data_IF_234910127560
#
_entry.id   IF_234910127560
#
_cell.length_a   1.000
_cell.length_b   1.000
_cell.length_c   1.000
_cell.angle_alpha   90.00
_cell.angle_beta   90.00
_cell.angle_gamma   90.00
#
_symmetry.space_group_name_H-M   'P 1'
#
loop_
_entity.id
_entity.type
_entity.pdbx_description
1 polymer ?
#
# COMPACT_ATOMS: atom_id res chain seq x y z
N UNK A 1 -106.26 46.39 34.23
CA UNK A 1 -105.08 47.02 33.96
C UNK A 1 -103.67 46.98 34.82
N UNK A 2 -102.42 46.99 34.29
CA UNK A 2 -101.93 47.82 33.47
C UNK A 2 -101.45 48.93 34.23
N UNK A 3 -100.26 49.63 33.80
CA UNK A 3 -98.53 48.78 32.68
C UNK A 3 -97.77 48.92 33.65
N UNK A 4 -96.61 47.90 33.38
CA UNK A 4 -95.56 48.08 32.11
C UNK A 4 -94.98 49.55 32.14
N UNK A 5 -93.63 50.04 32.11
CA UNK A 5 -92.53 48.87 31.78
C UNK A 5 -90.87 50.07 32.63
N UNK A 6 -89.76 49.56 32.58
CA UNK A 6 -88.77 48.96 31.99
C UNK A 6 -87.27 48.80 32.22
N UNK A 7 -86.44 48.72 32.32
CA UNK A 7 -84.75 48.22 32.52
C UNK A 7 -84.63 47.83 33.74
N UNK A 8 -83.38 47.60 33.76
CA UNK A 8 -81.73 47.68 33.52
C UNK A 8 -81.04 46.34 33.98
N UNK A 9 -79.93 45.29 33.57
CA UNK A 9 -79.15 44.40 34.06
C UNK A 9 -77.73 44.89 33.66
N UNK A 10 -77.25 44.46 34.59
CA UNK A 10 -75.58 45.13 34.25
C UNK A 10 -74.70 44.31 35.53
N UNK A 11 -74.20 43.35 35.09
CA UNK A 11 -73.08 42.37 35.56
C UNK A 11 -72.13 43.23 34.91
N UNK A 12 -70.82 43.37 35.50
CA UNK A 12 -69.69 43.79 34.65
C UNK A 12 -69.07 42.49 33.88
N UNK A 13 -68.93 43.44 32.23
CA UNK A 13 -68.10 42.10 31.43
C UNK A 13 -66.74 41.93 31.32
N UNK A 14 -65.72 40.89 31.47
CA UNK A 14 -64.64 41.18 31.65
C UNK A 14 -63.88 41.97 29.79
N UNK A 15 -62.83 42.60 29.85
CA UNK A 15 -62.65 42.86 28.78
C UNK A 15 -62.24 41.96 27.76
N UNK A 16 -62.09 41.91 26.28
CA UNK A 16 -62.04 41.30 25.87
C UNK A 16 -61.16 41.85 25.19
N UNK A 17 -59.82 40.76 25.31
CA UNK A 17 -58.31 41.04 25.15
C UNK A 17 -58.25 40.17 23.91
N UNK A 18 -58.46 41.23 22.70
CA UNK A 18 -58.27 40.49 21.55
C UNK A 18 -56.87 39.98 21.01
N UNK A 19 -56.33 38.68 21.36
CA UNK A 19 -55.15 38.77 21.56
C UNK A 19 -54.89 38.15 20.30
N UNK A 20 -53.42 38.69 18.61
CA UNK A 20 -53.42 38.45 17.37
C UNK A 20 -52.02 37.71 17.96
N UNK A 21 -51.92 36.77 18.99
CA UNK A 21 -50.67 35.99 19.98
C UNK A 21 -50.64 34.61 19.35
N UNK A 22 -51.72 34.10 18.52
CA UNK A 22 -51.40 32.55 18.10
C UNK A 22 -50.15 32.51 16.46
N UNK A 23 -51.15 33.63 15.55
CA UNK A 23 -50.15 33.71 14.17
C UNK A 23 -48.98 34.44 14.89
N UNK A 24 -48.74 35.22 15.43
CA UNK A 24 -47.12 35.95 15.56
C UNK A 24 -46.37 34.36 16.28
N UNK A 25 -46.72 33.72 16.85
CA UNK A 25 -45.86 32.63 17.80
C UNK A 25 -46.00 31.48 16.65
N UNK A 26 -47.14 31.06 15.68
CA UNK A 26 -47.16 30.24 14.62
C UNK A 26 -45.97 30.72 13.73
N UNK A 27 -45.71 31.53 13.35
CA UNK A 27 -44.77 32.42 12.30
C UNK A 27 -43.43 32.36 12.95
N UNK A 28 -43.56 32.80 13.93
CA UNK A 28 -41.80 32.73 14.80
C UNK A 28 -41.21 31.05 14.96
N UNK A 29 -42.79 30.33 15.10
CA UNK A 29 -41.86 28.43 15.09
C UNK A 29 -41.81 28.16 13.80
N UNK A 30 -42.56 28.65 12.85
CA UNK A 30 -42.25 28.20 11.53
C UNK A 30 -41.59 28.35 10.85
N UNK A 31 -40.36 29.90 11.30
CA UNK A 31 -39.26 30.52 10.79
C UNK A 31 -38.67 29.60 11.18
N UNK A 32 -38.31 29.88 12.75
CA UNK A 32 -37.52 28.99 13.78
C UNK A 32 -37.29 27.49 13.25
N UNK A 33 -38.24 26.74 12.95
CA UNK A 33 -38.12 25.15 12.44
C UNK A 33 -37.85 25.11 10.77
N UNK A 34 -37.67 26.34 10.16
CA UNK A 34 -37.26 26.16 8.87
C UNK A 34 -35.81 26.33 9.06
N UNK A 35 -35.44 27.47 9.78
CA UNK A 35 -34.58 27.85 10.21
C UNK A 35 -32.93 26.94 10.91
N UNK A 36 -34.20 26.06 11.74
CA UNK A 36 -33.18 24.83 12.01
C UNK A 36 -33.30 23.56 10.92
N UNK A 37 -34.32 23.22 10.14
CA UNK A 37 -34.19 22.30 8.90
C UNK A 37 -33.02 22.98 7.89
N UNK A 38 -33.00 24.16 7.53
CA UNK A 38 -31.86 24.70 6.75
C UNK A 38 -30.39 24.47 7.51
N UNK A 39 -29.66 24.90 8.53
CA UNK A 39 -29.09 24.52 9.30
C UNK A 39 -28.57 22.94 9.27
N UNK A 40 -29.64 22.25 9.71
CA UNK A 40 -29.66 21.25 9.72
C UNK A 40 -29.19 20.36 8.54
N UNK A 41 -29.89 20.52 7.45
CA UNK A 41 -29.43 20.33 5.95
C UNK A 41 -28.00 20.75 5.42
N UNK A 42 -27.57 21.81 5.63
CA UNK A 42 -26.10 22.57 5.68
C UNK A 42 -25.32 21.78 6.15
N UNK A 43 -25.01 21.64 8.11
CA UNK A 43 -24.63 20.57 8.34
C UNK A 43 -24.28 19.05 7.91
N UNK A 44 -25.29 18.72 7.35
CA UNK A 44 -24.99 17.56 6.74
C UNK A 44 -24.66 17.70 5.67
N UNK A 45 -24.84 18.41 4.81
CA UNK A 45 -23.69 18.54 3.24
C UNK A 45 -22.48 18.93 3.73
N UNK A 46 -21.79 19.70 4.91
CA UNK A 46 -20.61 19.59 5.33
C UNK A 46 -20.13 18.46 5.84
N UNK A 47 -20.83 17.68 5.85
CA UNK A 47 -20.42 16.14 6.68
C UNK A 47 -20.27 15.38 5.90
N UNK A 48 -21.30 15.20 4.68
CA UNK A 48 -21.03 14.41 3.75
C UNK A 48 -19.72 14.56 2.25
N UNK A 49 -19.64 16.30 2.67
CA UNK A 49 -18.72 16.47 2.37
C UNK A 49 -16.94 16.59 2.47
N UNK A 50 -17.09 16.45 3.77
CA UNK A 50 -15.67 16.10 4.87
C UNK A 50 -15.57 14.62 4.68
N UNK A 51 -16.71 14.18 4.39
CA UNK A 51 -16.63 11.99 4.38
C UNK A 51 -16.00 11.87 3.05
N UNK A 52 -16.94 12.48 2.28
CA UNK A 52 -16.15 12.41 0.62
C UNK A 52 -14.70 12.17 0.35
N UNK A 53 -14.29 14.04 0.66
CA UNK A 53 -13.09 14.01 1.30
C UNK A 53 -11.56 13.06 1.36
N UNK A 54 -12.08 12.21 2.84
CA UNK A 54 -11.63 11.50 3.22
C UNK A 54 -11.78 10.19 2.45
N UNK A 55 -13.06 9.62 2.34
CA UNK A 55 -12.81 8.38 1.60
C UNK A 55 -11.88 8.80 -0.10
N UNK A 56 -11.96 9.74 -0.93
CA UNK A 56 -11.04 10.22 -1.62
C UNK A 56 -9.79 10.23 -1.28
N UNK A 57 -9.09 10.64 -0.22
CA UNK A 57 -7.62 10.75 0.40
C UNK A 57 -7.32 9.34 0.76
N UNK A 58 -8.18 7.99 1.66
CA UNK A 58 -7.95 7.17 1.57
C UNK A 58 -7.92 5.98 0.55
N UNK A 59 -8.77 6.38 -0.85
CA UNK A 59 -8.76 5.31 -1.90
C UNK A 59 -7.40 5.86 -2.53
N UNK A 60 -7.17 7.44 -2.39
CA UNK A 60 -5.53 7.36 -3.38
C UNK A 60 -4.42 7.32 -2.53
N UNK A 61 -4.61 6.60 -1.36
CA UNK A 61 -3.39 6.21 -0.82
C UNK A 61 -3.42 5.00 -0.63
N UNK A 62 -4.24 4.07 -0.55
CA UNK A 62 -4.58 2.70 -0.33
C UNK A 62 -4.93 1.58 -1.92
N UNK A 63 -5.18 2.93 -3.15
CA UNK A 63 -4.78 2.32 -4.30
C UNK A 63 -3.48 2.32 -5.12
N UNK A 64 -2.52 3.03 -4.21
CA UNK A 64 -1.21 3.36 -5.05
C UNK A 64 -0.22 2.28 -4.46
N UNK A 65 -0.24 1.02 -5.69
CA UNK A 65 0.88 0.14 -5.83
C UNK A 65 1.71 0.29 -5.88
N UNK A 66 2.75 0.18 -4.86
CA UNK A 66 4.07 0.51 -5.44
C UNK A 66 4.62 -1.06 -5.62
N UNK A 67 5.74 -1.37 -6.76
CA UNK A 67 6.78 -2.65 -6.86
C UNK A 67 7.36 -2.53 -5.55
N UNK A 68 7.22 -4.23 -5.19
CA UNK A 68 8.36 -4.75 -4.50
C UNK A 68 9.79 -4.21 -4.23
N UNK A 69 10.57 -4.46 -3.40
CA UNK A 69 11.93 -3.91 -3.83
C UNK A 69 12.74 -5.08 -3.57
N UNK A 70 13.41 -6.11 -4.36
CA UNK A 70 14.89 -6.94 -4.01
C UNK A 70 16.04 -6.38 -4.29
N UNK A 71 17.02 -6.76 -2.89
CA UNK A 71 18.43 -6.51 -3.35
C UNK A 71 18.78 -7.99 -2.72
N UNK A 72 20.32 -8.07 -2.89
CA UNK A 72 20.66 -9.00 -2.37
C UNK A 72 22.15 -8.64 -0.77
N UNK A 73 22.15 -9.16 0.17
CA UNK A 73 23.00 -8.33 1.12
C UNK A 73 23.30 -10.16 1.45
N UNK A 74 24.83 -9.79 2.58
CA UNK A 74 25.90 -10.83 3.19
C UNK A 74 25.92 -12.20 2.20
N UNK A 75 26.33 -11.96 0.95
CA UNK A 75 27.10 -12.67 0.48
C UNK A 75 28.43 -13.74 0.50
N UNK A 76 28.45 -14.81 0.31
CA UNK A 76 29.58 -15.45 0.89
C UNK A 76 29.88 -16.58 -0.54
N UNK A 77 31.04 -16.49 -0.94
CA UNK A 77 32.20 -17.21 -1.82
C UNK A 77 32.63 -18.42 -1.37
N UNK A 78 32.93 -19.85 -2.26
CA UNK A 78 33.73 -20.72 -1.57
C UNK A 78 34.41 -21.48 -2.72
N UNK A 79 35.77 -21.38 -3.04
CA UNK A 79 36.03 -21.54 -4.62
C UNK A 79 36.26 -23.11 -3.54
N UNK A 80 36.26 -23.92 -4.14
CA UNK A 80 36.93 -25.67 -4.14
C UNK A 80 38.13 -26.16 -4.53
N UNK A 81 37.94 -25.48 -5.58
CA UNK A 81 39.98 -25.62 -6.45
C UNK A 81 39.58 -25.84 -7.46
N UNK A 82 38.41 -27.12 -8.04
CA UNK A 82 38.31 -27.47 -9.12
C UNK A 82 37.48 -26.54 -9.87
N UNK A 83 37.88 -25.42 -9.98
CA UNK A 83 36.96 -24.66 -10.60
C UNK A 83 35.30 -24.44 -10.42
N UNK A 84 34.98 -25.29 -9.42
CA UNK A 84 33.61 -24.94 -8.95
C UNK A 84 33.14 -24.14 -8.29
N UNK A 85 32.59 -22.97 -7.89
CA UNK A 85 32.04 -21.77 -6.59
C UNK A 85 31.08 -21.94 -6.43
N UNK A 86 31.10 -22.48 -5.32
CA UNK A 86 29.72 -22.62 -4.06
C UNK A 86 29.36 -20.70 -3.72
N UNK A 87 28.63 -20.34 -4.61
CA UNK A 87 27.85 -18.94 -4.18
C UNK A 87 26.63 -18.92 -3.51
N UNK A 88 26.58 -18.41 -2.29
CA UNK A 88 25.19 -18.27 -0.72
C UNK A 88 25.20 -16.86 -0.84
N UNK A 89 23.79 -16.64 -0.69
CA UNK A 89 23.38 -15.43 -0.71
C UNK A 89 22.17 -14.53 0.06
N UNK A 90 21.70 -13.67 0.43
CA UNK A 90 20.85 -13.52 1.32
C UNK A 90 19.76 -12.76 0.32
N UNK A 91 18.89 -12.92 0.15
CA UNK A 91 17.53 -12.27 -0.52
C UNK A 91 16.86 -11.70 0.04
N UNK A 92 16.66 -9.98 -0.16
CA UNK A 92 15.80 -9.47 0.95
C UNK A 92 14.58 -8.82 -0.04
N UNK A 93 13.63 -9.31 0.24
CA UNK A 93 12.21 -9.11 -0.73
C UNK A 93 11.04 -7.76 0.37
N UNK A 94 11.47 -6.74 -0.21
CA UNK A 94 10.37 -5.13 0.80
C UNK A 94 9.07 -5.20 -0.49
N UNK A 95 8.23 -5.78 0.88
CA UNK A 95 6.76 -4.97 0.22
C UNK A 95 5.91 -3.91 1.08
N UNK A 96 6.51 -2.87 0.53
CA UNK A 96 6.31 -1.29 0.22
C UNK A 96 4.55 -1.20 0.42
N UNK A 97 4.14 -2.00 0.17
CA UNK A 97 2.66 -1.96 0.10
C UNK A 97 1.87 -2.08 1.53
N UNK A 98 0.25 -1.98 1.58
CA UNK A 98 -0.75 -2.58 2.75
C UNK A 98 -1.62 -3.24 2.79
N UNK A 99 -1.21 -4.56 1.37
CA UNK A 99 -1.27 -5.43 0.98
C UNK A 99 -0.12 -6.72 0.79
N UNK A 100 -0.94 -7.89 1.32
CA UNK A 100 0.53 -8.85 1.30
C UNK A 100 0.73 -9.07 -0.45
N UNK A 101 2.25 -9.16 -0.42
CA UNK A 101 2.70 -9.89 -1.30
C UNK A 101 3.48 -11.25 -1.50
N UNK A 102 2.25 -11.86 -2.40
CA UNK A 102 2.88 -13.39 -2.92
C UNK A 102 2.95 -13.47 -3.80
N UNK A 103 4.38 -14.02 -4.60
CA UNK A 103 5.45 -14.49 -5.12
C UNK A 103 5.64 -15.94 -5.67
N UNK A 104 5.80 -16.74 -6.97
CA UNK A 104 5.78 -17.49 -7.17
C UNK A 104 7.27 -18.21 -7.41
N UNK A 105 7.75 -19.31 -7.38
CA UNK A 105 9.01 -19.59 -7.37
C UNK A 105 9.72 -19.30 -8.38
N UNK A 106 10.94 -19.05 -8.58
CA UNK A 106 11.35 -18.03 -9.48
C UNK A 106 12.98 -18.47 -9.77
N UNK A 107 13.18 -18.86 -11.12
CA UNK A 107 14.83 -19.03 -11.34
C UNK A 107 15.45 -17.73 -11.38
N UNK A 108 16.50 -17.59 -10.60
CA UNK A 108 17.67 -16.42 -11.03
C UNK A 108 19.06 -17.17 -11.50
N UNK A 109 19.76 -16.26 -12.75
CA UNK A 109 20.63 -16.54 -13.02
C UNK A 109 21.83 -15.81 -12.55
N UNK A 110 23.11 -16.26 -12.91
CA UNK A 110 24.29 -15.63 -12.66
C UNK A 110 25.22 -15.40 -13.98
N UNK A 111 25.49 -14.54 -14.10
CA UNK A 111 26.45 -14.17 -15.70
C UNK A 111 27.73 -13.69 -15.95
N UNK A 112 28.31 -14.26 -16.27
CA UNK A 112 29.41 -13.25 -16.96
C UNK A 112 29.81 -13.56 -18.53
N UNK A 113 30.81 -12.41 -18.73
CA UNK A 113 31.07 -11.93 -20.04
C UNK A 113 29.53 -11.92 -21.46
N UNK A 114 28.39 -12.04 -20.74
CA UNK A 114 27.28 -12.43 -21.38
C UNK A 114 27.00 -13.49 -21.14
N UNK A 115 27.66 -14.81 -20.54
CA UNK A 115 27.55 -15.84 -21.17
C UNK A 115 26.46 -16.32 -19.64
N UNK A 116 26.07 -17.62 -19.38
CA UNK A 116 25.38 -18.03 -17.53
C UNK A 116 26.49 -18.71 -17.08
N UNK A 117 27.01 -18.25 -16.47
CA UNK A 117 27.99 -18.89 -15.06
C UNK A 117 27.66 -19.96 -14.23
N UNK A 118 26.21 -19.46 -13.63
CA UNK A 118 25.64 -20.23 -12.57
C UNK A 118 23.66 -19.63 -12.45
N UNK A 119 22.93 -20.50 -11.70
CA UNK A 119 22.16 -20.39 -11.41
C UNK A 119 21.37 -20.95 -10.15
N UNK A 120 20.67 -20.06 -9.61
CA UNK A 120 19.59 -20.15 -8.41
C UNK A 120 18.30 -20.22 -8.57
N UNK A 121 17.51 -20.79 -7.25
CA UNK A 121 16.31 -20.80 -7.32
C UNK A 121 16.04 -19.53 -6.11
N UNK A 122 15.44 -18.69 -6.19
CA UNK A 122 14.27 -17.90 -5.03
C UNK A 122 13.00 -18.76 -5.13
N UNK A 123 12.93 -19.57 -3.39
CA UNK A 123 11.47 -20.03 -3.37
C UNK A 123 10.38 -18.97 -3.14
N UNK A 124 8.98 -20.06 -3.80
CA UNK A 124 7.79 -19.17 -3.49
C UNK A 124 7.66 -18.77 -1.81
N UNK A 125 7.02 -17.41 -1.85
CA UNK A 125 6.69 -16.97 -0.74
C UNK A 125 5.95 -15.85 -0.32
N UNK A 126 5.00 -15.90 0.92
CA UNK A 126 4.60 -14.33 1.11
C UNK A 126 4.90 -13.85 1.93
N UNK A 127 5.04 -12.49 1.68
CA UNK A 127 5.78 -10.94 2.20
C UNK A 127 4.61 -10.35 3.13
N UNK A 128 4.42 -10.31 4.12
CA UNK A 128 3.30 -9.25 5.08
C UNK A 128 3.37 -7.80 4.31
N UNK A 129 2.37 -7.43 4.77
CA UNK A 129 2.34 -6.42 4.82
C UNK A 129 3.07 -4.98 5.09
N UNK A 130 3.58 -3.93 4.34
CA UNK A 130 4.51 -2.74 4.95
C UNK A 130 5.60 -3.38 5.92
N UNK A 131 6.48 -4.71 5.26
CA UNK A 131 7.55 -5.72 5.74
C UNK A 131 8.59 -6.35 4.74
N UNK A 132 9.82 -6.65 5.33
CA UNK A 132 10.58 -6.70 4.40
C UNK A 132 10.58 -8.75 4.64
N UNK A 133 10.61 -9.67 3.64
CA UNK A 133 11.16 -10.90 3.98
C UNK A 133 12.81 -11.41 3.52
N UNK A 134 13.23 -11.98 4.47
CA UNK A 134 14.75 -12.48 4.08
C UNK A 134 14.49 -14.01 3.55
N UNK A 135 15.08 -14.48 2.77
CA UNK A 135 15.51 -15.90 2.06
C UNK A 135 16.82 -16.03 1.86
N UNK A 136 17.06 -17.27 1.92
CA UNK A 136 18.51 -17.81 1.55
C UNK A 136 18.15 -18.35 -0.08
N UNK A 137 19.41 -18.01 -0.84
CA UNK A 137 19.98 -18.47 -2.15
C UNK A 137 20.83 -19.32 -2.01
N UNK A 138 21.68 -20.39 -2.61
CA UNK A 138 22.76 -20.88 -3.33
C UNK A 138 22.99 -21.04 -4.70
N UNK A 139 24.25 -20.89 -5.23
CA UNK A 139 24.54 -21.31 -6.83
C UNK A 139 25.35 -22.24 -6.55
N UNK A 140 25.38 -23.10 -7.82
CA UNK A 140 27.40 -23.18 -7.95
C UNK A 140 27.74 -22.19 -9.07
N UNK A 141 28.48 -21.91 -9.37
CA UNK A 141 29.10 -20.73 -10.46
C UNK A 141 30.30 -21.64 -10.72
N UNK A 142 30.26 -22.46 -11.69
CA UNK A 142 31.36 -22.99 -12.78
C UNK A 142 32.20 -21.63 -13.74
N UNK A 143 33.71 -22.19 -13.54
CA UNK A 143 34.88 -21.13 -13.99
C UNK A 143 35.10 -21.19 -15.48
N UNK A 144 35.86 -19.89 -15.70
CA UNK A 144 35.72 -19.90 -17.12
C UNK A 144 36.76 -20.64 -17.47
N UNK A 145 37.37 -21.10 -16.46
CA UNK A 145 38.45 -21.85 -17.56
C UNK A 145 37.58 -23.35 -17.75
N UNK A 146 36.62 -23.79 -17.77
CA UNK A 146 35.68 -24.60 -18.38
C UNK A 146 35.07 -23.89 -19.00
N UNK A 147 35.11 -23.18 -19.85
CA UNK A 147 33.60 -22.01 -20.76
C UNK A 147 34.47 -20.77 -21.59
N UNK A 148 35.85 -20.97 -21.38
CA UNK A 148 36.25 -19.66 -22.15
C UNK A 148 36.10 -18.24 -22.15
N UNK A 149 35.58 -17.63 -20.95
CA UNK A 149 36.19 -16.53 -20.77
C UNK A 149 37.31 -15.80 -20.07
N UNK A 150 37.42 -14.95 -20.39
CA UNK A 150 39.07 -14.55 -19.44
C UNK A 150 38.62 -13.58 -18.16
N UNK A 151 39.55 -14.77 -17.03
CA UNK A 151 39.39 -14.28 -15.69
C UNK A 151 41.19 -13.70 -15.89
N UNK A 152 40.78 -12.38 -16.14
CA UNK A 152 41.94 -11.34 -15.97
C UNK A 152 42.15 -11.41 -14.29
N UNK A 153 43.39 -11.78 -13.95
CA UNK A 153 43.89 -11.46 -12.62
C UNK A 153 43.13 -11.64 -11.26
N UNK A 154 42.58 -13.11 -11.39
CA UNK A 154 41.74 -13.90 -10.56
C UNK A 154 40.53 -13.11 -10.10
N UNK A 155 40.16 -12.30 -10.53
CA UNK A 155 38.90 -11.59 -11.03
C UNK A 155 37.97 -11.99 -11.95
N UNK A 156 36.63 -12.54 -11.24
CA UNK A 156 35.60 -12.79 -12.30
C UNK A 156 34.49 -11.83 -11.97
N UNK A 157 34.10 -11.54 -12.60
CA UNK A 157 33.18 -9.91 -12.55
C UNK A 157 32.09 -10.72 -12.86
N UNK A 158 30.60 -10.94 -11.87
CA UNK A 158 29.39 -11.49 -12.74
C UNK A 158 28.10 -10.42 -12.47
N UNK A 159 27.23 -10.64 -12.56
CA UNK A 159 25.98 -9.82 -12.73
C UNK A 159 24.64 -11.27 -12.26
N UNK A 160 24.30 -10.90 -11.54
CA UNK A 160 23.24 -11.79 -10.96
C UNK A 160 21.82 -11.31 -11.45
N UNK A 161 20.87 -12.23 -11.85
CA UNK A 161 19.43 -11.30 -12.13
C UNK A 161 18.01 -12.42 -12.00
N UNK A 162 17.00 -11.70 -11.31
CA UNK A 162 16.09 -12.70 -11.38
C UNK A 162 14.94 -11.60 -11.74
N UNK A 163 13.86 -12.58 -11.91
CA UNK A 163 12.22 -11.75 -12.01
C UNK A 163 10.99 -11.87 -11.00
N UNK A 164 11.00 -11.72 -9.78
CA UNK A 164 9.94 -12.09 -9.14
C UNK A 164 8.35 -12.09 -9.51
N UNK A 165 7.51 -13.02 -10.33
CA UNK A 165 5.88 -12.85 -10.88
C UNK A 165 5.23 -13.14 -9.22
N UNK A 166 5.10 -11.91 -9.33
CA UNK A 166 4.15 -12.30 -8.15
C UNK A 166 2.74 -11.30 -7.81
N UNK A 167 1.92 -11.77 -7.03
CA UNK A 167 -0.13 -10.89 -7.02
C UNK A 167 0.54 -9.94 -5.90
N UNK A 168 -0.65 -9.50 -5.75
CA UNK A 168 -1.12 -8.12 -4.25
C UNK A 168 -2.45 -8.79 -3.71
N UNK A 169 -2.36 -9.70 -2.65
CA UNK A 169 -4.02 -9.68 -1.69
C UNK A 169 -4.43 -8.70 -1.54
N UNK A 170 -5.65 -7.96 -2.04
CA UNK A 170 -6.16 -6.75 -2.37
C UNK A 170 -7.35 -7.40 -1.37
N UNK A 171 -7.66 -6.98 -0.05
CA UNK A 171 -8.98 -7.79 0.72
C UNK A 171 -8.95 -9.26 0.61
N UNK A 172 -8.29 -9.60 0.18
CA UNK A 172 -7.91 -11.36 -0.10
C UNK A 172 -8.80 -11.80 -1.06
N UNK A 173 -10.15 -10.93 -1.91
CA UNK A 173 -10.87 -11.08 -3.14
C UNK A 173 -9.62 -10.91 -4.42
N UNK A 174 -9.49 -9.46 -4.44
CA UNK A 174 -8.61 -8.95 -5.88
C UNK A 174 -7.38 -9.35 -5.40
N UNK A 175 -7.15 -9.66 -6.83
CA UNK A 175 -5.56 -9.64 -6.99
C UNK A 175 -4.84 -9.31 -8.02
N UNK A 176 -3.68 -7.91 -7.52
CA UNK A 176 -3.62 -7.86 -8.37
C UNK A 176 -2.08 -8.09 -8.92
N UNK A 177 -1.60 -8.54 -10.44
CA UNK A 177 -0.26 -8.86 -10.59
C UNK A 177 0.64 -7.50 -10.65
N UNK A 178 2.15 -7.90 -10.03
CA UNK A 178 3.28 -7.07 -9.86
C UNK A 178 4.73 -8.21 -10.04
N UNK A 179 5.41 -7.65 -10.73
CA UNK A 179 6.78 -8.18 -10.69
C UNK A 179 7.94 -7.26 -9.78
N UNK A 180 8.91 -7.86 -9.46
CA UNK A 180 9.96 -7.14 -9.11
C UNK A 180 11.25 -7.58 -9.39
N UNK A 181 12.37 -7.12 -9.97
CA UNK A 181 13.48 -7.07 -10.22
C UNK A 181 14.84 -7.21 -9.65
N UNK A 182 15.71 -8.07 -9.53
CA UNK A 182 16.64 -8.37 -9.06
C UNK A 182 18.00 -7.74 -10.22
N UNK A 183 18.85 -6.96 -9.84
CA UNK A 183 20.00 -6.44 -11.19
C UNK A 183 21.38 -6.46 -10.07
N UNK A 184 21.94 -7.71 -9.57
CA UNK A 184 23.32 -6.99 -9.12
C UNK A 184 24.40 -7.22 -9.43
N UNK A 185 25.55 -6.18 -9.89
CA UNK A 185 26.99 -6.33 -10.61
C UNK A 185 27.53 -6.31 -9.11
N UNK A 186 28.76 -7.20 -9.53
CA UNK A 186 29.75 -8.08 -8.53
C UNK A 186 31.22 -8.57 -8.92
N UNK A 187 31.83 -7.91 -8.18
CA UNK A 187 33.19 -8.63 -8.66
C UNK A 187 33.76 -9.74 -7.66
N UNK A 188 33.87 -11.02 -8.05
CA UNK A 188 34.38 -11.89 -7.25
C UNK A 188 35.48 -12.17 -7.37
N UNK A 189 36.67 -12.27 -5.85
CA UNK A 189 38.01 -12.13 -6.26
C UNK A 189 38.51 -13.71 -5.94
N UNK A 190 38.96 -14.48 -6.84
CA UNK A 190 38.80 -16.08 -6.64
C UNK A 190 39.78 -16.62 -5.36
N UNK A 191 40.85 -15.30 -5.43
CA UNK A 191 41.83 -16.12 -4.71
C UNK A 191 41.74 -15.35 -3.28
N UNK A 192 40.77 -14.89 -2.91
CA UNK A 192 40.90 -14.54 -1.50
C UNK A 192 39.04 -15.15 -1.07
N UNK A 193 38.43 -15.91 -1.85
CA UNK A 193 36.82 -16.21 -1.99
C UNK A 193 36.21 -14.92 -1.12
N UNK A 194 36.41 -14.08 -1.93
CA UNK A 194 35.65 -12.56 -1.10
C UNK A 194 34.65 -11.76 -2.94
N UNK A 195 33.64 -10.74 -2.11
CA UNK A 195 33.14 -10.38 -3.70
C UNK A 195 33.83 -8.84 -2.67
N UNK A 196 34.08 -8.00 -4.14
CA UNK A 196 34.17 -6.55 -4.36
C UNK A 196 33.00 -5.86 -5.04
N UNK A 197 32.76 -4.69 -4.91
CA UNK A 197 32.40 -4.19 -5.92
C UNK A 197 30.28 -4.30 -5.95
N UNK A 198 29.92 -4.38 -5.50
CA UNK A 198 28.64 -4.76 -5.00
C UNK A 198 27.70 -3.96 -5.07
N UNK A 199 27.27 -3.94 -6.46
CA UNK A 199 26.11 -2.72 -6.89
C UNK A 199 24.81 -3.89 -7.02
N UNK A 200 23.52 -2.77 -6.45
CA UNK A 200 22.39 -3.40 -6.70
C UNK A 200 21.25 -2.64 -7.36
N UNK A 201 20.26 -2.63 -8.14
CA UNK A 201 19.24 -1.89 -8.53
C UNK A 201 17.93 -2.71 -8.56
#
# INVERSE_FOLDING_TARGET
MATDQKYQQSYPLAPSNFMPRSDAESLANFRSNNIKKENKIRNILFFTMFVAGIVLLFSLIFVRIKSPQIWLENIRVSNNGDGNINFAAQVFVRNSNYWRYEFDSTLGTITSGGETVGQFIIPEAEVRRRSTKKLYINANIVTPARQGVSNTNGILPVTSQAMLRGKLQIFRVFRRKKSADLSCTMNINLTISAIQDLDCK
#
